data_IF_304490111505
#
_entry.id   IF_304490111505
#
_cell.length_a   1.000
_cell.length_b   1.000
_cell.length_c   1.000
_cell.angle_alpha   90.00
_cell.angle_beta   90.00
_cell.angle_gamma   90.00
#
_symmetry.space_group_name_H-M   'P 1'
#
loop_
_entity.id
_entity.type
_entity.pdbx_description
1 polymer ?
#
# COMPACT_ATOMS: atom_id res chain seq x y z
N UNK A 1 -23.77 62.09 34.76
CA UNK A 1 -22.93 61.77 33.49
C UNK A 1 -22.48 60.50 33.93
N UNK A 2 -23.12 59.49 33.09
CA UNK A 2 -22.62 57.94 33.15
C UNK A 2 -21.98 57.67 31.73
N UNK A 3 -20.89 57.96 31.80
CA UNK A 3 -20.06 57.37 30.92
C UNK A 3 -20.15 55.81 30.73
N UNK A 4 -21.02 55.12 29.58
CA UNK A 4 -20.58 54.10 29.27
C UNK A 4 -19.35 53.40 29.29
N UNK A 5 -18.71 53.08 29.50
CA UNK A 5 -17.53 52.49 28.50
C UNK A 5 -17.76 50.95 27.69
N UNK A 6 -18.11 51.15 26.88
CA UNK A 6 -18.19 50.06 25.74
C UNK A 6 -16.84 49.36 25.84
N UNK A 7 -17.05 48.33 26.67
CA UNK A 7 -15.79 47.17 26.43
C UNK A 7 -16.30 46.13 25.10
N UNK A 8 -15.55 46.71 23.83
CA UNK A 8 -15.12 45.91 22.55
C UNK A 8 -14.67 44.45 23.08
N UNK A 9 -15.07 43.03 23.38
CA UNK A 9 -14.39 42.61 23.37
C UNK A 9 -14.00 41.76 22.01
N UNK A 10 -12.91 42.10 21.50
CA UNK A 10 -12.67 41.46 20.69
C UNK A 10 -12.13 40.17 20.38
N UNK A 11 -13.38 39.05 20.40
CA UNK A 11 -13.30 37.37 20.29
C UNK A 11 -12.48 37.31 19.10
N UNK A 12 -11.24 36.88 19.22
CA UNK A 12 -10.44 36.25 18.54
C UNK A 12 -10.21 34.82 17.76
N UNK A 13 -10.83 34.91 17.29
CA UNK A 13 -11.11 33.47 16.32
C UNK A 13 -10.05 33.08 15.99
N UNK A 14 -9.10 31.98 16.93
CA UNK A 14 -7.97 31.49 16.25
C UNK A 14 -8.40 30.25 15.74
N UNK A 15 -8.61 30.68 14.07
CA UNK A 15 -8.65 29.51 13.32
C UNK A 15 -7.36 28.54 13.41
N UNK A 16 -7.74 27.28 14.25
CA UNK A 16 -6.80 26.56 14.13
C UNK A 16 -7.04 25.12 12.98
N UNK A 17 -6.08 25.82 11.76
CA UNK A 17 -5.55 25.09 10.68
C UNK A 17 -5.08 23.39 11.19
N UNK A 18 -5.88 22.68 11.73
CA UNK A 18 -5.35 21.28 11.05
C UNK A 18 -5.20 21.37 9.33
N UNK A 19 -4.25 21.06 9.61
CA UNK A 19 -3.60 20.50 8.46
C UNK A 19 -3.61 18.80 8.67
N UNK A 20 -4.50 18.42 7.69
CA UNK A 20 -4.48 16.67 7.80
C UNK A 20 -3.33 16.86 7.53
N UNK A 21 -2.13 16.03 8.27
CA UNK A 21 -0.63 15.82 7.92
C UNK A 21 -1.22 14.84 6.74
N UNK A 22 -0.29 15.12 5.11
CA UNK A 22 -0.29 14.14 4.48
C UNK A 22 0.53 13.69 4.95
N UNK A 23 -0.03 12.19 4.97
CA UNK A 23 0.90 11.16 4.83
C UNK A 23 1.29 10.54 3.90
N UNK A 24 2.53 11.18 3.51
CA UNK A 24 3.30 10.34 2.74
C UNK A 24 3.72 8.95 2.66
N UNK A 25 2.59 7.73 3.33
CA UNK A 25 3.09 6.59 3.44
C UNK A 25 2.51 5.93 1.44
N UNK A 26 2.91 4.60 1.31
CA UNK A 26 2.92 4.35 0.69
C UNK A 26 1.83 3.62 0.55
N UNK A 27 0.50 3.97 -0.33
CA UNK A 27 -1.07 3.30 -0.57
C UNK A 27 -0.58 1.98 -1.64
N UNK A 28 -1.35 0.94 -1.04
CA UNK A 28 -1.57 0.42 -3.10
C UNK A 28 -2.80 0.88 -3.37
N UNK A 29 -2.52 1.15 -4.44
CA UNK A 29 -3.26 1.89 -5.49
C UNK A 29 -3.67 0.41 -6.47
N UNK A 30 -2.98 -0.16 -7.08
CA UNK A 30 -3.54 -1.36 -8.43
C UNK A 30 -2.29 -2.88 -7.86
N UNK A 31 -2.97 -3.43 -8.28
CA UNK A 31 -2.21 -4.86 -7.75
C UNK A 31 -2.83 -5.24 -9.08
N UNK A 32 -1.26 -6.66 -9.54
CA UNK A 32 -1.64 -7.56 -10.57
C UNK A 32 -0.57 -9.10 -9.42
N UNK A 33 -1.98 -9.82 -9.61
CA UNK A 33 -3.33 -10.08 -10.25
C UNK A 33 -4.37 -9.33 -9.08
N UNK A 34 -5.07 -8.68 -9.75
CA UNK A 34 -6.27 -7.78 -9.21
C UNK A 34 -6.64 -8.36 -7.73
N UNK A 35 -6.86 -7.10 -6.89
CA UNK A 35 -7.52 -7.23 -5.65
C UNK A 35 -8.99 -8.16 -5.63
N UNK A 36 -9.45 -9.59 -4.95
CA UNK A 36 -10.56 -10.24 -5.27
C UNK A 36 -10.27 -10.76 -6.96
N UNK A 37 -9.79 -10.41 -7.82
CA UNK A 37 -9.73 -10.91 -9.11
C UNK A 37 -9.53 -12.35 -9.16
N UNK A 38 -9.64 -13.51 -10.59
CA UNK A 38 -9.53 -14.11 -11.01
C UNK A 38 -8.99 -14.25 -12.40
N UNK A 39 -7.78 -14.64 -11.92
CA UNK A 39 -6.51 -15.37 -13.28
C UNK A 39 -6.39 -16.34 -13.43
N UNK A 40 -5.52 -16.47 -14.93
CA UNK A 40 -4.63 -17.15 -14.92
C UNK A 40 -3.32 -17.53 -13.80
N UNK A 41 -2.56 -18.77 -14.02
CA UNK A 41 -1.36 -18.89 -13.24
C UNK A 41 -0.69 -17.75 -13.62
N UNK A 42 -0.33 -16.40 -12.20
CA UNK A 42 0.56 -15.71 -12.84
C UNK A 42 2.36 -15.72 -13.05
N UNK A 43 2.97 -14.95 -13.68
CA UNK A 43 4.15 -15.12 -13.66
C UNK A 43 4.69 -14.27 -12.89
N UNK A 44 4.28 -13.00 -12.55
CA UNK A 44 4.28 -12.15 -11.38
C UNK A 44 3.62 -11.40 -10.35
N UNK A 45 4.33 -11.04 -9.42
CA UNK A 45 3.16 -9.96 -8.86
C UNK A 45 3.51 -8.51 -8.61
N UNK A 46 2.69 -7.91 -8.96
CA UNK A 46 3.09 -6.34 -9.42
C UNK A 46 2.21 -5.50 -8.05
N UNK A 47 2.73 -4.29 -7.42
CA UNK A 47 2.11 -3.80 -6.63
C UNK A 47 2.32 -2.48 -6.89
N UNK A 48 1.37 -1.50 -7.10
CA UNK A 48 1.23 0.00 -7.42
C UNK A 48 1.16 0.51 -6.14
N UNK A 49 1.79 1.23 -5.75
CA UNK A 49 2.07 1.98 -4.85
C UNK A 49 1.71 3.90 -4.77
N UNK A 50 1.22 4.63 -4.03
CA UNK A 50 1.28 5.88 -4.28
C UNK A 50 2.28 6.36 -4.59
N UNK A 51 3.54 6.26 -4.06
CA UNK A 51 4.78 6.62 -3.94
C UNK A 51 6.12 5.46 -4.47
N UNK A 52 7.28 6.36 -4.66
CA UNK A 52 8.46 4.84 -4.48
C UNK A 52 8.32 4.30 -3.15
N UNK A 53 8.76 3.03 -3.72
CA UNK A 53 9.29 2.63 -2.50
C UNK A 53 10.93 1.59 -2.74
N UNK A 54 11.45 1.26 -1.51
CA UNK A 54 12.69 0.56 -1.00
C UNK A 54 12.33 -0.72 -1.42
N UNK A 55 13.23 -1.86 -2.50
CA UNK A 55 12.48 -2.94 -2.05
C UNK A 55 13.75 -3.55 -1.41
N UNK A 56 14.93 -3.33 -1.09
CA UNK A 56 15.56 -3.76 0.10
C UNK A 56 14.88 -3.82 1.49
N UNK A 57 13.59 -3.21 1.84
CA UNK A 57 13.21 -3.10 2.61
C UNK A 57 11.51 -3.36 2.97
N UNK A 58 11.12 -3.67 1.73
CA UNK A 58 9.43 -3.95 0.94
C UNK A 58 9.81 -5.59 0.69
N UNK A 59 8.64 -6.12 1.05
CA UNK A 59 8.64 -7.48 0.58
C UNK A 59 6.74 -8.20 0.24
N UNK A 60 6.85 -8.84 -0.43
CA UNK A 60 5.46 -9.94 -0.80
C UNK A 60 5.71 -11.15 -0.33
N UNK A 61 4.82 -11.39 0.38
CA UNK A 61 4.63 -13.15 0.74
C UNK A 61 3.29 -13.69 0.04
N UNK A 62 3.55 -14.84 -0.51
CA UNK A 62 2.23 -15.78 -1.04
C UNK A 62 2.03 -16.71 -0.48
N UNK A 63 0.79 -16.66 -0.24
CA UNK A 63 0.50 -17.58 0.69
C UNK A 63 -1.38 -18.89 0.15
N UNK A 64 -1.15 -20.43 -0.41
CA UNK A 64 -2.14 -21.22 -0.82
C UNK A 64 -3.14 -21.20 0.47
N UNK A 65 -3.96 -20.93 0.29
CA UNK A 65 -5.36 -21.40 0.98
C UNK A 65 -4.87 -22.59 1.69
N UNK A 66 -5.13 -22.81 3.14
CA UNK A 66 -4.63 -23.83 3.67
C UNK A 66 -3.59 -24.44 3.88
N UNK A 67 -2.43 -23.85 3.26
CA UNK A 67 -1.15 -24.68 2.92
C UNK A 67 0.29 -23.69 3.27
N UNK A 68 1.14 -24.34 3.07
CA UNK A 68 2.61 -23.76 3.21
C UNK A 68 2.75 -22.36 2.09
N UNK A 69 3.91 -21.44 2.37
CA UNK A 69 3.67 -20.40 1.54
C UNK A 69 4.55 -20.29 -0.05
N UNK A 70 3.96 -20.10 -0.40
CA UNK A 70 4.70 -20.08 -1.77
C UNK A 70 6.18 -19.15 -2.32
N UNK A 71 7.19 -20.26 -2.48
CA UNK A 71 8.58 -19.02 -2.87
C UNK A 71 8.63 -18.26 -4.14
N UNK A 72 9.34 -17.16 -3.54
CA UNK A 72 8.74 -15.68 -4.67
C UNK A 72 10.18 -15.01 -4.34
N UNK A 73 10.51 -14.90 -5.90
CA UNK A 73 11.82 -14.14 -6.07
C UNK A 73 12.11 -12.85 -5.31
N UNK A 74 13.13 -12.37 -5.48
CA UNK A 74 13.75 -11.09 -4.73
C UNK A 74 12.73 -9.73 -5.05
N UNK A 75 12.16 -9.39 -4.30
CA UNK A 75 11.64 -7.96 -4.34
C UNK A 75 12.52 -6.98 -4.97
N UNK A 76 12.19 -6.27 -6.73
CA UNK A 76 12.63 -5.08 -7.03
C UNK A 76 11.44 -3.96 -7.55
N UNK A 77 11.87 -3.43 -8.06
CA UNK A 77 10.72 -2.22 -8.30
C UNK A 77 11.01 -1.80 -10.09
N UNK A 78 9.88 -1.68 -10.98
CA UNK A 78 9.55 -1.66 -12.02
C UNK A 78 11.17 -0.32 -13.03
N UNK A 79 11.85 -0.73 -13.79
CA UNK A 79 12.92 0.46 -14.06
C UNK A 79 12.30 1.75 -14.64
N UNK A 80 11.18 1.56 -14.95
CA UNK A 80 10.45 2.88 -15.27
C UNK A 80 9.88 3.25 -14.32
N UNK A 81 9.08 2.56 -13.36
CA UNK A 81 8.77 3.32 -12.12
C UNK A 81 8.62 2.86 -10.63
N UNK A 82 9.58 3.07 -9.80
CA UNK A 82 10.14 3.10 -8.53
C UNK A 82 8.85 2.64 -7.71
N UNK A 83 7.59 3.00 -8.15
CA UNK A 83 6.46 2.93 -6.92
C UNK A 83 6.23 1.91 -7.46
N UNK A 84 6.28 1.09 -8.29
CA UNK A 84 5.68 -0.79 -8.40
C UNK A 84 7.04 -1.77 -7.93
N UNK A 85 6.55 -2.49 -6.95
CA UNK A 85 7.12 -3.60 -6.37
C UNK A 85 6.50 -4.77 -7.18
N UNK A 86 7.90 -5.37 -7.42
CA UNK A 86 7.91 -6.77 -8.16
C UNK A 86 7.89 -7.49 -7.41
N UNK A 87 7.63 -9.19 -7.47
CA UNK A 87 8.42 -10.21 -7.49
C UNK A 87 7.89 -11.30 -8.28
N UNK A 88 8.51 -12.53 -8.59
CA UNK A 88 8.37 -13.51 -9.39
C UNK A 88 7.87 -14.42 -9.07
N UNK A 89 7.21 -14.99 -9.56
CA UNK A 89 6.26 -16.21 -8.91
C UNK A 89 7.10 -17.49 -9.90
N UNK A 90 7.97 -18.31 -9.49
CA UNK A 90 8.89 -18.84 -10.24
C UNK A 90 7.84 -20.66 -10.57
N UNK A 91 7.27 -20.80 -10.40
CA UNK A 91 6.56 -21.95 -10.73
C UNK A 91 5.10 -21.12 -11.25
N UNK A 92 4.27 -22.36 -11.59
CA UNK A 92 3.13 -22.25 -11.76
C UNK A 92 1.99 -22.87 -10.65
N UNK A 93 1.33 -21.93 -10.45
CA UNK A 93 0.40 -22.09 -9.27
C UNK A 93 -0.47 -22.98 -9.73
N UNK A 94 -1.17 -23.68 -8.93
CA UNK A 94 -2.34 -24.69 -9.23
C UNK A 94 -3.98 -23.88 -9.19
N UNK A 95 -4.97 -24.31 -9.11
CA UNK A 95 -6.28 -23.33 -8.81
C UNK A 95 -6.64 -23.14 -8.06
N UNK A 96 -7.01 -21.87 -7.24
CA UNK A 96 -7.77 -22.20 -5.93
C UNK A 96 -7.31 -20.62 -5.39
N UNK A 97 -7.58 -19.98 -4.21
CA UNK A 97 -7.80 -19.20 -3.59
C UNK A 97 -6.05 -18.83 -2.96
N UNK A 98 -5.64 -18.14 -3.10
CA UNK A 98 -4.16 -16.92 -2.90
C UNK A 98 -4.04 -16.17 -2.07
N UNK A 99 -3.16 -15.82 -1.28
CA UNK A 99 -3.25 -14.16 -0.12
C UNK A 99 -2.04 -13.78 -0.49
N UNK A 100 -1.91 -12.86 -0.60
CA UNK A 100 -1.08 -11.98 -0.92
C UNK A 100 -0.47 -10.82 0.36
N UNK A 101 0.58 -11.17 0.93
CA UNK A 101 0.79 -10.14 1.96
C UNK A 101 1.70 -9.28 2.00
N UNK A 102 1.64 -8.07 2.12
CA UNK A 102 2.72 -7.30 1.54
C UNK A 102 3.29 -6.41 2.72
N UNK A 103 4.43 -6.04 2.79
CA UNK A 103 4.51 -4.86 3.19
C UNK A 103 5.65 -3.40 2.49
N UNK A 104 5.38 -2.79 2.59
CA UNK A 104 6.37 -1.50 1.72
C UNK A 104 6.87 -0.66 2.46
N UNK A 105 7.99 0.05 2.74
CA UNK A 105 8.49 1.00 2.99
C UNK A 105 9.10 1.99 1.91
N UNK A 106 8.55 3.16 2.16
CA UNK A 106 8.78 4.51 1.23
C UNK A 106 9.87 5.04 0.91
N UNK A 107 9.93 5.83 0.44
CA UNK A 107 11.60 6.22 -0.13
C UNK A 107 11.81 7.60 0.81
N UNK A 108 10.18 8.14 1.72
CA UNK A 108 10.63 8.58 2.87
C UNK A 108 10.85 7.73 4.08
N UNK A 109 10.80 6.72 4.30
CA UNK A 109 11.28 5.72 5.48
C UNK A 109 10.03 5.14 6.44
N UNK A 110 8.50 5.53 5.86
CA UNK A 110 7.29 5.48 6.18
C UNK A 110 7.01 3.80 5.53
N UNK A 111 6.16 2.74 6.41
CA UNK A 111 5.77 1.72 6.81
C UNK A 111 5.04 1.53 6.61
N UNK A 112 4.03 0.64 5.33
CA UNK A 112 2.85 0.49 5.50
C UNK A 112 2.77 -1.51 5.26
N UNK A 113 1.74 -1.94 5.76
CA UNK A 113 1.72 -3.40 5.30
C UNK A 113 -0.06 -3.60 4.99
N UNK A 114 -0.51 -4.61 4.36
CA UNK A 114 -1.38 -4.86 3.89
C UNK A 114 -2.05 -6.44 3.35
N UNK A 115 -3.02 -6.73 3.16
CA UNK A 115 -2.79 -8.52 2.52
C UNK A 115 -4.76 -8.01 1.47
N UNK A 116 -4.25 -8.73 0.53
CA UNK A 116 -5.71 -9.59 0.19
C UNK A 116 -5.86 -10.56 -1.13
N UNK A 117 -6.73 -11.10 -1.58
CA UNK A 117 -6.90 -12.34 -2.62
C UNK A 117 -7.32 -12.22 -3.61
N UNK A 118 -6.64 -13.50 -4.15
CA UNK A 118 -6.69 -13.56 -5.35
C UNK A 118 -7.54 -15.00 -5.74
N UNK A 119 -7.79 -15.13 -7.07
CA UNK A 119 -8.53 -16.90 -7.84
C UNK A 119 -7.60 -16.99 -8.25
N UNK A 120 -6.73 -18.35 -8.73
CA UNK A 120 -5.93 -19.09 -10.04
C UNK A 120 -7.24 -19.78 -10.42
N UNK A 121 -7.28 -19.73 -11.71
CA UNK A 121 -8.88 -20.22 -12.52
C UNK A 121 -8.14 -21.52 -12.85
N UNK A 122 -8.87 -22.50 -12.96
CA UNK A 122 -8.53 -23.92 -13.50
C UNK A 122 -7.82 -23.69 -14.92
#
# INVERSE_FOLDING_TARGET
MNRRSIVRIAAALAFAFTVPAAFAHAQLEKAMPPVGGAVTSPAEIRLKFSEGVEPRFSGIALTAEGAAAVPLGQPSVDPADKSVLIVKVGKTLPPGLYTVTWHAVSVDTHHTQGDFQFTVKP
#
